data_IF_965217268080
#
_entry.id   IF_965217268080
#
_cell.length_a   1.000
_cell.length_b   1.000
_cell.length_c   1.000
_cell.angle_alpha   90.00
_cell.angle_beta   90.00
_cell.angle_gamma   90.00
#
_symmetry.space_group_name_H-M   'P 1'
#
loop_
_entity.id
_entity.type
_entity.pdbx_description
1 polymer ?
#
# COMPACT_ATOMS: atom_id res chain seq x y z
N UNK A 1 -3.86 29.52 -24.49
CA UNK A 1 -3.25 29.36 -25.52
C UNK A 1 -1.68 29.26 -25.15
N UNK A 2 -1.50 30.11 -24.14
CA UNK A 2 0.13 30.00 -23.84
C UNK A 2 1.00 29.48 -22.49
N UNK A 3 -0.30 29.05 -21.49
CA UNK A 3 -0.18 27.86 -20.46
C UNK A 3 0.00 26.52 -20.52
N UNK A 4 -0.60 26.27 -21.90
CA UNK A 4 -0.32 24.63 -22.21
C UNK A 4 0.48 24.53 -22.86
N UNK A 5 1.30 25.70 -23.62
CA UNK A 5 3.02 25.78 -24.44
C UNK A 5 4.29 25.93 -23.71
N UNK A 6 4.06 25.96 -22.14
CA UNK A 6 4.89 26.25 -21.05
C UNK A 6 5.41 25.25 -20.59
N UNK A 7 4.07 24.03 -20.24
CA UNK A 7 4.09 23.01 -19.64
C UNK A 7 4.46 22.05 -20.36
N UNK A 8 4.39 22.08 -21.41
CA UNK A 8 5.18 21.31 -22.63
C UNK A 8 6.68 21.29 -22.96
N UNK A 9 7.20 22.33 -22.83
CA UNK A 9 8.20 22.63 -22.84
C UNK A 9 8.85 22.30 -21.46
N UNK A 10 8.25 22.49 -20.02
CA UNK A 10 8.90 21.86 -19.01
C UNK A 10 9.17 20.52 -18.73
N UNK A 11 8.03 19.54 -19.73
CA UNK A 11 7.73 17.97 -19.90
C UNK A 11 8.71 17.81 -20.45
N UNK A 12 9.24 18.32 -22.16
CA UNK A 12 10.24 18.11 -23.26
C UNK A 12 11.56 18.42 -22.29
N UNK A 13 11.85 19.25 -21.86
CA UNK A 13 12.99 19.68 -21.21
C UNK A 13 13.67 18.88 -20.19
N UNK A 14 12.52 18.23 -19.24
CA UNK A 14 12.52 17.17 -18.14
C UNK A 14 13.39 15.48 -18.75
N UNK A 15 12.16 15.58 -19.93
CA UNK A 15 12.74 14.69 -20.84
C UNK A 15 14.06 14.43 -21.65
N UNK A 16 14.44 15.97 -21.92
CA UNK A 16 15.97 16.01 -23.28
C UNK A 16 17.38 15.66 -22.07
N UNK A 17 17.04 15.41 -20.84
CA UNK A 17 18.34 15.41 -19.89
C UNK A 17 18.84 13.74 -20.10
N UNK A 18 18.21 12.53 -20.84
CA UNK A 18 17.93 11.41 -20.70
C UNK A 18 19.33 10.52 -21.76
N UNK A 19 19.91 11.16 -22.42
CA UNK A 19 20.87 10.48 -22.74
C UNK A 19 22.45 10.30 -22.45
N UNK A 20 22.83 11.20 -21.91
CA UNK A 20 24.01 11.95 -21.25
C UNK A 20 24.17 11.27 -19.69
N UNK A 21 23.73 11.41 -19.35
CA UNK A 21 23.52 11.48 -17.55
C UNK A 21 23.26 10.21 -17.21
N UNK A 22 23.13 9.55 -18.14
CA UNK A 22 22.73 7.69 -17.28
C UNK A 22 24.34 6.90 -16.88
N UNK A 23 24.89 7.79 -17.56
CA UNK A 23 26.21 6.73 -17.58
C UNK A 23 26.86 7.38 -15.84
N UNK A 24 26.84 8.55 -15.60
CA UNK A 24 27.37 9.08 -14.71
C UNK A 24 26.56 8.59 -13.58
N UNK A 25 25.13 9.04 -13.57
CA UNK A 25 24.04 8.09 -12.51
C UNK A 25 24.36 7.10 -12.10
N UNK A 26 24.62 6.09 -12.85
CA UNK A 26 24.56 5.08 -12.96
C UNK A 26 26.03 4.38 -11.97
N UNK A 27 26.87 5.13 -11.90
CA UNK A 27 27.77 4.74 -11.10
C UNK A 27 28.03 5.16 -9.46
N UNK A 28 27.38 6.78 -9.25
CA UNK A 28 27.03 6.97 -8.35
C UNK A 28 25.67 6.71 -7.80
N UNK A 29 24.81 6.02 -8.47
CA UNK A 29 24.21 4.98 -7.81
C UNK A 29 24.62 3.20 -7.28
N UNK A 30 25.27 3.40 -8.30
CA UNK A 30 26.22 1.56 -7.80
C UNK A 30 26.89 1.91 -6.58
N UNK A 31 27.61 3.05 -6.28
CA UNK A 31 28.68 3.44 -4.98
C UNK A 31 27.37 4.17 -4.00
N UNK A 32 26.44 4.56 -3.68
CA UNK A 32 25.49 4.56 -3.19
C UNK A 32 24.73 3.28 -2.51
N UNK A 33 24.31 2.38 -3.91
CA UNK A 33 24.07 1.32 -3.00
C UNK A 33 24.97 0.37 -2.27
N UNK A 34 26.13 0.16 -2.91
CA UNK A 34 27.51 -0.05 -1.92
C UNK A 34 27.25 0.33 -0.79
N UNK A 35 27.33 1.33 -0.30
CA UNK A 35 27.38 1.87 0.79
C UNK A 35 26.05 1.86 2.04
N UNK A 36 24.77 2.04 1.13
CA UNK A 36 23.60 1.61 2.15
C UNK A 36 23.83 0.34 2.16
N UNK A 37 24.43 -0.90 1.53
CA UNK A 37 24.87 -2.32 1.94
C UNK A 37 25.66 -2.15 2.77
N UNK A 38 26.89 -1.54 2.73
CA UNK A 38 27.71 -1.52 3.96
C UNK A 38 27.69 -0.89 4.89
N UNK A 39 26.57 -0.15 5.35
CA UNK A 39 26.83 0.63 6.31
C UNK A 39 25.66 -0.67 7.18
N UNK A 40 25.02 -1.50 6.59
CA UNK A 40 24.29 -2.70 7.50
C UNK A 40 25.32 -3.72 7.93
N UNK A 41 26.45 -3.81 7.77
CA UNK A 41 27.53 -4.85 8.04
C UNK A 41 28.70 -3.98 8.86
N UNK A 42 29.15 -3.02 9.46
CA UNK A 42 29.29 -2.49 10.59
C UNK A 42 28.43 -2.21 12.01
N UNK A 43 28.74 -3.48 12.63
CA UNK A 43 28.21 -3.37 13.98
C UNK A 43 27.76 -4.72 14.50
N UNK A 44 28.34 -4.93 15.66
CA UNK A 44 28.29 -6.53 16.58
C UNK A 44 26.71 -6.96 16.23
N UNK A 45 26.47 -7.62 15.63
CA UNK A 45 25.24 -9.02 15.65
C UNK A 45 25.50 -9.69 14.43
N UNK A 46 26.34 -10.09 13.57
CA UNK A 46 26.37 -10.82 12.65
C UNK A 46 26.16 -11.91 11.62
N UNK A 47 25.32 -12.63 12.58
CA UNK A 47 24.34 -13.85 12.41
C UNK A 47 22.77 -13.25 11.94
N UNK A 48 22.27 -12.55 13.10
CA UNK A 48 20.59 -12.11 12.38
C UNK A 48 20.39 -11.16 11.38
N UNK A 49 21.10 -10.37 11.45
CA UNK A 49 21.41 -8.56 10.22
C UNK A 49 21.62 -9.81 8.38
N UNK A 50 22.42 -10.93 8.57
CA UNK A 50 22.70 -11.46 7.32
C UNK A 50 21.36 -12.18 6.58
N UNK A 51 20.51 -13.04 7.98
CA UNK A 51 19.04 -13.33 7.87
C UNK A 51 18.33 -12.73 7.26
N UNK A 52 18.04 -11.20 7.94
CA UNK A 52 16.59 -10.33 7.81
C UNK A 52 17.40 -9.86 6.07
N UNK A 53 18.69 -9.79 5.71
CA UNK A 53 18.83 -9.46 4.19
C UNK A 53 18.24 -10.40 3.46
N UNK A 54 18.80 -11.64 3.59
CA UNK A 54 18.01 -12.63 3.12
C UNK A 54 16.67 -12.59 3.06
N UNK A 55 15.92 -12.16 4.44
CA UNK A 55 14.42 -12.39 4.28
C UNK A 55 13.76 -11.48 3.54
N UNK A 56 14.46 -10.50 3.35
CA UNK A 56 13.60 -9.14 2.99
C UNK A 56 14.07 -9.29 1.36
N UNK A 57 14.49 -9.87 0.79
CA UNK A 57 15.09 -10.20 -0.43
C UNK A 57 13.46 -10.75 -1.59
N UNK A 58 13.10 -12.26 -0.25
CA UNK A 58 11.56 -12.68 -0.77
C UNK A 58 10.51 -11.79 -0.52
N UNK A 59 10.47 -10.27 0.40
CA UNK A 59 9.21 -9.97 0.71
C UNK A 59 9.13 -8.95 -0.82
N UNK A 60 7.32 -9.44 -0.64
CA UNK A 60 6.55 -8.68 -1.99
C UNK A 60 7.27 -7.79 -2.41
N UNK A 61 7.63 -7.18 -3.73
CA UNK A 61 8.21 -6.04 -4.25
C UNK A 61 7.24 -4.78 -5.08
N UNK A 62 7.32 -3.94 -4.57
CA UNK A 62 6.75 -2.92 -4.63
C UNK A 62 7.74 -2.26 -5.98
N UNK A 63 6.58 -1.80 -7.37
CA UNK A 63 7.34 -1.38 -8.33
C UNK A 63 6.48 -0.01 -8.58
N UNK A 64 6.07 0.56 -7.68
CA UNK A 64 4.94 2.40 -7.64
C UNK A 64 3.41 1.78 -8.15
N UNK A 65 3.11 0.64 -8.36
CA UNK A 65 1.76 0.66 -8.61
C UNK A 65 0.40 1.31 -7.99
N UNK A 66 -0.22 1.48 -8.23
CA UNK A 66 -0.83 2.76 -7.71
C UNK A 66 -3.10 1.95 -7.66
N UNK A 67 -2.51 0.97 -8.60
CA UNK A 67 -3.89 0.00 -8.77
C UNK A 67 -4.63 -0.36 -7.76
N UNK A 68 -5.80 -0.50 -7.29
CA UNK A 68 -6.80 -0.79 -6.05
C UNK A 68 -6.05 -2.16 -5.36
N UNK A 69 -5.40 -3.43 -6.04
CA UNK A 69 -5.41 -4.57 -6.00
C UNK A 69 -3.22 -4.39 -5.33
N UNK A 70 -2.84 -3.83 -6.43
CA UNK A 70 -0.80 -4.02 -5.86
C UNK A 70 -0.81 -2.22 -5.80
N UNK A 71 -1.72 -1.27 -4.91
CA UNK A 71 -0.95 -0.10 -4.85
C UNK A 71 -0.18 -0.73 -3.56
N UNK A 72 0.47 0.74 -3.14
CA UNK A 72 1.45 1.03 -1.77
C UNK A 72 0.75 0.45 -0.62
N UNK A 73 -0.47 0.96 -0.48
CA UNK A 73 -1.07 -0.08 0.48
C UNK A 73 -1.13 -1.15 0.56
N UNK A 74 -1.70 -2.17 -0.49
CA UNK A 74 -2.12 -3.57 -0.63
C UNK A 74 -0.43 -4.24 -0.10
N UNK A 75 0.45 -3.39 -0.75
CA UNK A 75 2.03 -3.77 -0.08
C UNK A 75 2.49 -3.70 1.30
N UNK A 76 2.40 -2.66 1.68
CA UNK A 76 2.45 -2.31 2.90
C UNK A 76 1.82 -3.15 3.85
N UNK A 77 0.73 -3.91 3.71
CA UNK A 77 -0.55 -4.84 4.57
C UNK A 77 0.09 -6.16 4.21
N UNK A 78 0.64 -6.32 2.98
CA UNK A 78 1.53 -7.78 2.80
C UNK A 78 2.65 -7.60 3.40
N UNK A 79 3.79 -6.66 3.17
CA UNK A 79 5.04 -6.53 4.01
C UNK A 79 4.87 -6.85 5.49
N UNK A 80 3.96 -5.98 6.23
CA UNK A 80 3.37 -5.80 7.81
C UNK A 80 2.94 -7.58 7.86
N UNK A 81 2.42 -7.96 7.09
CA UNK A 81 1.97 -9.64 7.49
C UNK A 81 3.00 -10.66 7.74
N UNK A 82 3.49 -10.10 7.16
CA UNK A 82 5.12 -10.94 6.30
C UNK A 82 6.44 -10.81 7.84
N UNK A 83 6.58 -9.56 8.07
CA UNK A 83 7.41 -9.24 8.99
C UNK A 83 6.75 -9.97 10.31
N UNK A 84 5.60 -9.50 10.85
CA UNK A 84 4.67 -10.26 11.88
C UNK A 84 4.84 -11.94 11.79
N UNK A 85 4.71 -12.73 10.70
CA UNK A 85 4.40 -13.81 10.65
C UNK A 85 5.92 -14.18 11.00
N UNK A 86 7.30 -13.77 10.65
CA UNK A 86 8.26 -14.21 10.46
C UNK A 86 9.07 -14.21 12.11
N UNK A 87 8.42 -12.83 12.77
CA UNK A 87 8.63 -12.42 13.73
C UNK A 87 10.02 -11.62 13.85
N UNK A 88 9.57 -10.68 12.59
CA UNK A 88 11.02 -9.80 12.54
C UNK A 88 10.47 -8.53 13.36
N UNK A 89 11.47 -8.37 14.21
CA UNK A 89 12.02 -7.55 14.99
C UNK A 89 11.60 -6.52 14.89
N UNK A 90 10.54 -5.06 15.10
CA UNK A 90 9.95 -3.77 15.00
C UNK A 90 11.02 -2.53 14.00
N UNK A 91 12.02 -2.78 14.53
CA UNK A 91 13.29 -1.86 14.97
C UNK A 91 13.72 -2.19 12.99
N UNK A 92 13.42 -3.43 12.51
CA UNK A 92 14.52 -3.92 11.08
C UNK A 92 13.16 -3.77 10.15
N UNK A 93 12.08 -3.46 10.68
CA UNK A 93 10.61 -3.82 9.54
C UNK A 93 11.24 -2.89 8.31
N UNK A 94 11.35 -1.30 8.58
CA UNK A 94 11.65 -0.49 7.80
C UNK A 94 12.92 -0.64 6.48
N UNK A 95 14.02 -1.04 7.66
CA UNK A 95 15.14 -1.86 6.17
C UNK A 95 14.86 -2.67 5.46
N UNK A 96 14.33 -3.58 6.11
CA UNK A 96 13.13 -5.07 5.00
C UNK A 96 12.54 -4.44 4.35
N UNK A 97 11.78 -3.63 4.46
CA UNK A 97 10.98 -2.49 3.26
C UNK A 97 11.40 -1.97 2.29
N UNK A 98 12.60 -1.13 2.92
CA UNK A 98 13.12 -0.68 1.87
C UNK A 98 14.44 -1.87 0.85
N UNK A 99 14.70 -2.49 1.51
CA UNK A 99 15.47 -3.55 0.14
C UNK A 99 14.37 -4.45 -0.56
N UNK A 100 13.05 -4.30 0.03
CA UNK A 100 11.93 -4.77 -0.98
C UNK A 100 11.31 -3.80 -1.81
N UNK A 101 11.96 -2.70 -2.10
CA UNK A 101 11.66 -1.99 -3.23
C UNK A 101 12.22 -2.81 -4.32
N UNK A 102 11.32 -2.33 -5.23
CA UNK A 102 11.66 -2.43 -6.84
C UNK A 102 11.89 -1.26 -7.66
N UNK A 103 12.12 -1.79 -8.94
CA UNK A 103 13.01 -0.49 -9.77
C UNK A 103 12.63 0.75 -9.69
N UNK A 104 11.42 1.45 -9.90
CA UNK A 104 10.93 3.05 -9.34
C UNK A 104 10.96 3.31 -8.21
N UNK A 105 10.70 2.67 -7.32
CA UNK A 105 10.79 2.91 -5.62
C UNK A 105 12.33 2.96 -5.44
N UNK A 106 12.99 2.37 -5.58
CA UNK A 106 14.58 2.28 -5.48
C UNK A 106 15.22 3.42 -5.76
N UNK A 107 14.82 3.46 -7.24
CA UNK A 107 15.64 4.99 -7.88
C UNK A 107 15.22 6.04 -6.85
N UNK A 108 13.74 6.54 -6.88
CA UNK A 108 13.18 7.34 -5.90
C UNK A 108 13.86 7.58 -5.04
N UNK A 109 14.04 6.25 -4.35
CA UNK A 109 14.68 6.58 -2.89
C UNK A 109 16.22 7.15 -2.67
N UNK A 110 16.79 6.38 -3.56
CA UNK A 110 18.62 6.67 -3.79
C UNK A 110 18.86 8.51 -4.07
N UNK A 111 17.35 8.72 -5.05
CA UNK A 111 17.47 10.05 -5.29
C UNK A 111 17.11 11.09 -4.49
N UNK A 112 16.36 10.36 -3.39
CA UNK A 112 16.06 11.99 -2.94
C UNK A 112 17.65 12.40 -2.00
N UNK A 113 17.44 13.98 -1.30
CA UNK A 113 18.79 14.33 -0.92
C UNK A 113 18.69 13.79 0.67
N UNK A 114 20.35 14.10 0.97
CA UNK A 114 20.91 13.64 2.18
C UNK A 114 20.34 14.22 3.68
N UNK A 115 19.33 15.12 3.31
CA UNK A 115 18.76 15.69 4.59
C UNK A 115 17.37 14.75 4.89
N UNK A 116 17.05 14.06 3.34
CA UNK A 116 15.64 13.71 3.28
C UNK A 116 15.84 11.91 3.60
N UNK A 117 17.13 11.54 3.28
CA UNK A 117 17.30 10.22 3.24
C UNK A 117 17.72 9.54 4.88
N UNK A 118 18.33 10.82 5.34
CA UNK A 118 18.61 10.87 7.06
C UNK A 118 17.13 10.94 7.85
N UNK A 119 16.54 11.48 7.28
CA UNK A 119 14.88 11.24 7.96
C UNK A 119 14.82 9.63 7.91
N UNK A 120 14.54 9.55 6.73
CA UNK A 120 14.50 8.03 6.07
C UNK A 120 16.03 6.52 6.63
N UNK A 121 16.37 6.86 7.68
CA UNK A 121 17.47 6.48 7.51
C UNK A 121 17.16 4.98 8.46
N UNK A 122 17.72 3.88 8.04
CA UNK A 122 17.43 2.61 8.09
C UNK A 122 17.49 2.43 9.73
N UNK A 123 17.96 2.96 10.63
CA UNK A 123 18.15 2.89 12.49
C UNK A 123 16.50 3.72 12.44
N UNK A 124 16.10 4.57 12.36
CA UNK A 124 15.38 5.60 13.29
C UNK A 124 13.81 5.90 12.85
N UNK A 125 13.07 5.32 12.04
CA UNK A 125 12.05 5.62 11.69
C UNK A 125 10.94 4.60 12.24
N UNK A 126 9.99 4.65 13.23
CA UNK A 126 9.03 3.62 13.43
C UNK A 126 8.54 2.89 12.10
N UNK A 127 7.38 2.08 11.67
CA UNK A 127 6.87 1.31 11.17
C UNK A 127 5.46 2.18 10.45
N UNK A 128 5.27 2.80 11.67
CA UNK A 128 3.84 3.89 11.35
C UNK A 128 4.57 5.12 10.44
N UNK A 129 5.59 5.93 10.94
CA UNK A 129 6.03 6.85 9.87
C UNK A 129 6.81 6.72 8.64
N UNK A 130 6.84 5.40 8.65
CA UNK A 130 7.46 5.02 7.29
C UNK A 130 6.05 4.50 6.27
N UNK A 131 5.01 4.28 6.82
CA UNK A 131 4.03 3.67 6.20
C UNK A 131 3.21 5.22 5.57
N UNK A 132 3.18 5.92 6.65
CA UNK A 132 2.72 7.29 6.26
C UNK A 132 3.64 8.14 5.77
N UNK A 133 4.23 8.19 4.99
CA UNK A 133 5.73 8.46 4.21
C UNK A 133 5.62 7.79 2.91
N UNK A 134 5.57 6.39 2.98
CA UNK A 134 5.07 5.82 1.48
C UNK A 134 3.51 5.85 1.08
N UNK A 135 2.60 6.73 1.64
CA UNK A 135 1.21 6.81 1.20
C UNK A 135 1.30 7.81 0.66
N UNK A 136 1.82 8.67 1.55
CA UNK A 136 1.85 10.13 1.12
C UNK A 136 2.34 10.70 -0.57
N UNK A 137 3.69 9.48 -0.58
CA UNK A 137 4.36 9.89 -1.68
C UNK A 137 4.06 9.06 -3.05
N UNK A 138 2.74 7.59 -2.67
CA UNK A 138 2.93 6.40 -3.84
C UNK A 138 1.44 6.86 -3.93
N UNK A 139 0.54 7.30 -2.76
CA UNK A 139 -0.88 6.96 -3.48
C UNK A 139 -1.71 8.09 -3.87
N UNK A 140 -2.33 8.07 -4.83
CA UNK A 140 -2.65 9.15 -5.67
C UNK A 140 -4.16 9.93 -4.87
N UNK A 141 -4.25 10.80 -4.88
CA UNK A 141 -5.25 12.02 -3.92
C UNK A 141 -7.06 11.01 -4.28
N UNK A 142 -7.17 10.66 -5.43
CA UNK A 142 -8.31 10.04 -5.47
C UNK A 142 -8.53 8.53 -5.09
N UNK A 143 -7.58 8.02 -4.80
CA UNK A 143 -7.33 6.69 -5.03
C UNK A 143 -8.62 6.24 -3.82
N UNK A 144 -8.82 6.82 -2.78
CA UNK A 144 -10.08 6.36 -2.12
C UNK A 144 -11.55 6.25 -2.79
N UNK A 145 -11.45 7.47 -4.02
CA UNK A 145 -12.90 7.73 -5.02
C UNK A 145 -12.80 6.24 -5.70
N UNK A 146 -11.34 5.84 -6.15
CA UNK A 146 -11.19 4.63 -6.98
C UNK A 146 -11.90 3.33 -6.07
N UNK A 147 -11.51 3.67 -5.23
CA UNK A 147 -11.86 2.52 -3.82
C UNK A 147 -13.17 1.99 -3.65
N UNK A 148 -13.56 3.01 -3.37
CA UNK A 148 -15.32 3.21 -3.35
C UNK A 148 -16.01 2.59 -4.27
N UNK A 149 -15.90 3.53 -5.51
CA UNK A 149 -15.78 2.59 -6.78
C UNK A 149 -15.79 1.31 -6.98
N UNK A 150 -14.63 0.55 -6.65
CA UNK A 150 -14.07 -0.90 -6.95
C UNK A 150 -15.06 -1.76 -6.10
N UNK A 151 -15.38 -1.04 -4.68
CA UNK A 151 -16.19 -1.92 -4.10
C UNK A 151 -17.76 -1.84 -4.82
N UNK A 152 -18.52 -0.87 -4.78
CA UNK A 152 -19.63 -0.47 -5.28
C UNK A 152 -19.90 -1.14 -6.22
N UNK A 153 -19.00 -1.97 -7.56
CA UNK A 153 -19.12 -2.62 -8.65
C UNK A 153 -18.53 -3.87 -8.48
N UNK A 154 -17.93 -4.35 -7.39
CA UNK A 154 -17.71 -6.04 -6.84
C UNK A 154 -18.26 -6.27 -5.85
N UNK A 155 -19.23 -5.38 -5.43
CA UNK A 155 -20.19 -6.39 -3.93
C UNK A 155 -21.33 -6.86 -4.32
N UNK A 156 -21.32 -7.16 -5.23
CA UNK A 156 -22.41 -8.29 -5.59
C UNK A 156 -22.04 -9.91 -6.06
N UNK A 157 -23.12 -10.19 -5.69
CA UNK A 157 -23.31 -11.87 -5.64
C UNK A 157 -23.12 -12.53 -7.21
N UNK A 158 -22.22 -12.92 -7.50
CA UNK A 158 -22.60 -13.67 -9.12
C UNK A 158 -23.32 -15.15 -9.31
N UNK A 159 -24.09 -14.67 -10.75
CA UNK A 159 -25.19 -15.74 -10.59
C UNK A 159 -24.66 -17.01 -10.66
N UNK A 160 -23.48 -17.49 -10.58
CA UNK A 160 -23.36 -18.84 -10.26
C UNK A 160 -22.62 -18.94 -9.52
N UNK A 161 -22.27 -17.65 -8.38
CA UNK A 161 -21.77 -17.97 -7.06
C UNK A 161 -22.25 -18.24 -6.20
N UNK A 162 -22.02 -19.34 -4.93
CA UNK A 162 -22.49 -19.63 -3.99
C UNK A 162 -22.47 -18.63 -2.94
N UNK A 163 -23.20 -18.83 -1.78
CA UNK A 163 -23.43 -17.87 -0.82
C UNK A 163 -22.39 -18.00 -0.09
N UNK A 164 -21.78 -18.96 -0.02
CA UNK A 164 -20.67 -18.82 1.25
C UNK A 164 -19.61 -18.39 0.11
N UNK A 165 -18.90 -18.51 -0.96
CA UNK A 165 -17.72 -17.79 -1.31
C UNK A 165 -18.05 -16.12 -1.82
N UNK A 166 -20.03 -16.12 -1.66
CA UNK A 166 -19.35 -14.37 -1.79
C UNK A 166 -19.37 -13.92 -0.42
N UNK A 167 -19.57 -14.53 0.46
CA UNK A 167 -19.22 -13.81 2.15
C UNK A 167 -17.95 -13.76 2.01
N UNK A 168 -17.50 -14.93 1.88
CA UNK A 168 -15.63 -15.05 1.96
C UNK A 168 -14.95 -13.99 0.96
N UNK A 169 -15.43 -13.86 0.15
CA UNK A 169 -15.02 -12.73 -1.48
C UNK A 169 -15.20 -11.32 -0.77
N UNK A 170 -16.44 -11.17 0.38
CA UNK A 170 -17.18 -9.86 0.32
C UNK A 170 -15.78 -9.53 1.66
N UNK A 171 -15.67 -10.58 3.03
CA UNK A 171 -15.22 -10.86 4.05
C UNK A 171 -13.48 -10.30 3.55
N UNK A 172 -12.95 -10.70 2.22
CA UNK A 172 -11.71 -10.56 1.83
C UNK A 172 -12.08 -8.71 1.24
N UNK A 173 -12.89 -8.37 0.88
CA UNK A 173 -13.20 -7.07 0.28
C UNK A 173 -12.78 -6.07 1.42
N UNK A 174 -13.82 -6.63 2.10
CA UNK A 174 -13.96 -5.29 3.45
C UNK A 174 -12.56 -5.44 4.54
N UNK A 175 -11.84 -6.49 4.32
CA UNK A 175 -10.42 -6.62 5.40
C UNK A 175 -9.38 -5.40 4.35
N UNK A 176 -9.55 -5.31 2.45
CA UNK A 176 -8.69 -4.45 2.24
C UNK A 176 -9.53 -3.51 2.31
N UNK A 177 -10.08 -3.02 2.34
CA UNK A 177 -10.62 -1.28 2.72
C UNK A 177 -10.62 -0.96 3.91
N UNK A 178 -10.80 -1.76 5.23
CA UNK A 178 -10.39 -1.23 6.38
C UNK A 178 -9.38 -1.20 6.95
N UNK A 179 -8.03 -1.85 5.91
CA UNK A 179 -6.42 -1.30 5.91
C UNK A 179 -6.25 -0.36 4.62
N UNK A 180 -7.02 -0.19 4.16
CA UNK A 180 -6.68 1.54 3.36
C UNK A 180 -7.39 2.40 3.87
N UNK A 181 -8.69 2.60 4.73
CA UNK A 181 -8.91 3.67 5.17
C UNK A 181 -8.00 3.61 6.82
N UNK A 182 -7.46 2.56 7.69
CA UNK A 182 -6.58 2.57 8.55
C UNK A 182 -5.55 3.86 8.34
N UNK A 183 -4.69 3.31 7.24
CA UNK A 183 -3.32 3.59 6.40
C UNK A 183 -3.54 4.61 6.27
N UNK A 184 -4.92 5.61 5.28
CA UNK A 184 -4.78 7.00 4.68
C UNK A 184 -4.97 7.70 5.92
N UNK A 185 -5.20 7.22 7.42
CA UNK A 185 -5.78 8.20 8.34
C UNK A 185 -6.95 8.75 8.21
N UNK A 186 -7.90 7.96 7.26
CA UNK A 186 -9.27 8.37 7.27
C UNK A 186 -10.18 7.32 8.63
N UNK A 187 -10.47 8.20 10.15
CA UNK A 187 -10.72 7.69 10.98
C UNK A 187 -12.36 7.67 10.85
N UNK A 188 -12.95 7.40 10.10
CA UNK A 188 -14.37 6.74 9.49
C UNK A 188 -14.07 5.50 8.24
N UNK A 189 -14.47 4.56 8.50
CA UNK A 189 -14.71 3.75 7.79
C UNK A 189 -16.23 3.48 8.06
N UNK A 190 -17.08 3.96 6.92
CA UNK A 190 -18.54 3.60 6.79
C UNK A 190 -19.69 2.67 6.66
N UNK A 191 -19.51 1.55 8.27
CA UNK A 191 -19.54 0.62 8.65
C UNK A 191 -21.24 0.01 7.96
N UNK A 192 -22.14 1.34 8.34
CA UNK A 192 -23.59 0.92 7.73
C UNK A 192 -23.27 0.85 6.28
N UNK A 193 -22.78 1.70 5.57
CA UNK A 193 -22.89 1.45 3.82
C UNK A 193 -22.43 0.44 3.21
N UNK A 194 -21.33 -0.51 4.40
CA UNK A 194 -20.91 -2.00 3.78
C UNK A 194 -21.71 -2.80 3.85
N UNK A 195 -22.65 -2.47 5.30
CA UNK A 195 -23.37 -3.53 5.35
C UNK A 195 -24.66 -3.72 4.38
N UNK A 196 -25.11 -2.35 4.06
CA UNK A 196 -26.00 -1.94 3.11
C UNK A 196 -25.10 -2.72 1.80
N UNK A 197 -24.35 -2.83 1.25
CA UNK A 197 -23.67 -3.31 0.05
C UNK A 197 -23.67 -4.56 0.09
N UNK A 198 -23.69 -4.83 1.32
CA UNK A 198 -23.62 -6.35 1.24
C UNK A 198 -24.71 -7.33 1.53
N UNK A 199 -25.57 -6.56 1.92
CA UNK A 199 -27.52 -7.69 1.57
C UNK A 199 -27.53 -6.93 0.41
N UNK A 200 -27.61 -5.68 -0.39
CA UNK A 200 -28.26 -5.52 -1.89
C UNK A 200 -27.37 -6.24 -2.79
N UNK A 201 -26.36 -6.65 -2.57
CA UNK A 201 -25.19 -7.52 -2.73
C UNK A 201 -25.62 -8.84 -3.45
N UNK A 202 -26.53 -10.00 -2.27
CA UNK A 202 -26.81 -10.54 -2.51
C UNK A 202 -27.90 -11.25 -3.49
N UNK A 203 -27.71 -12.24 -4.30
CA UNK A 203 -28.35 -12.70 -5.46
C UNK A 203 -29.18 -13.53 -5.31
N UNK A 204 -30.18 -14.09 -4.18
CA UNK A 204 -31.24 -14.96 -3.82
C UNK A 204 -32.07 -13.65 -3.12
N UNK A 205 -33.22 -13.39 -3.84
CA UNK A 205 -34.59 -12.48 -3.32
C UNK A 205 -34.68 -12.89 -1.82
N UNK A 206 -35.40 -14.08 -1.61
CA UNK A 206 -35.53 -15.27 -0.54
C UNK A 206 -34.62 -14.46 0.70
N UNK A 207 -33.45 -15.01 0.45
CA UNK A 207 -31.99 -14.98 0.84
C UNK A 207 -32.08 -12.93 1.52
N UNK A 208 -32.06 -12.04 0.55
CA UNK A 208 -31.49 -10.56 1.00
C UNK A 208 -33.08 -10.09 1.81
N UNK A 209 -34.01 -10.51 1.18
CA UNK A 209 -35.38 -9.98 2.07
C UNK A 209 -36.16 -10.61 3.26
N UNK A 210 -35.21 -11.67 3.88
CA UNK A 210 -35.26 -12.21 5.06
C UNK A 210 -33.96 -11.45 5.84
N UNK A 211 -32.71 -11.35 5.39
CA UNK A 211 -31.85 -10.63 6.01
C UNK A 211 -32.20 -8.97 6.41
N UNK A 212 -32.96 -8.37 4.76
CA UNK A 212 -33.29 -6.75 5.28
C UNK A 212 -34.29 -6.62 6.37
N UNK A 213 -34.88 -7.63 6.70
CA UNK A 213 -35.80 -7.76 7.79
C UNK A 213 -34.93 -7.84 9.26
N UNK A 214 -34.06 -8.61 9.27
CA UNK A 214 -33.61 -9.17 10.54
C UNK A 214 -32.62 -7.84 10.72
N UNK A 215 -32.26 -7.17 10.07
CA UNK A 215 -31.02 -6.13 10.08
C UNK A 215 -31.95 -4.56 10.27
N UNK A 216 -33.25 -4.39 9.33
CA UNK A 216 -33.95 -3.57 10.37
C UNK A 216 -34.89 -4.01 11.72
N UNK A 217 -34.95 -4.85 12.52
CA UNK A 217 -35.43 -5.18 13.37
C UNK A 217 -34.17 -5.34 14.55
N UNK A 218 -32.85 -5.61 13.89
CA UNK A 218 -32.26 -5.33 15.02
C UNK A 218 -31.60 -3.87 15.15
N UNK A 219 -31.71 -2.68 14.14
CA UNK A 219 -31.54 -1.74 14.03
C UNK A 219 -32.64 -0.65 15.02
N UNK A 220 -33.46 -1.48 15.21
CA UNK A 220 -35.40 -0.73 15.76
C UNK A 220 -35.17 -0.99 17.16
N UNK A 221 -34.34 -2.48 18.28
CA UNK A 221 -34.10 -2.73 19.17
C UNK A 221 -33.06 -1.98 19.96
N UNK A 222 -31.47 -1.66 19.10
CA UNK A 222 -30.50 -0.58 19.90
C UNK A 222 -31.12 0.43 19.99
N UNK A 223 -31.98 0.88 19.42
CA UNK A 223 -32.19 2.37 20.25
C UNK A 223 -31.14 3.43 19.80
N UNK A 224 -30.87 4.23 18.78
CA UNK A 224 -30.75 5.74 18.49
C UNK A 224 -31.77 6.49 18.24
N UNK A 225 -32.19 6.62 18.95
CA UNK A 225 -33.74 7.79 19.07
C UNK A 225 -33.35 9.20 18.58
#
# INVERSE_FOLDING_TARGET
LDQTREHFREVHDALAFLPGCMHQQATVLGEKEKAFLSSTNSGTGSAGRKDIYKFAKDLPKFNGECDINRSVVSWLKDVEHQLQFHQVSSDQWVGAAIIAFGHVPRHWFVSLPPEETEQFSIESDTWEEFTTFMIARWLPAEFIGKLEEYVRKNTKQGVKESLGKYIERFQSLLAHVAACYRLTARAYVPIGLWEKHFVDGIHTEHIRTYLKRKFNEAMTKDGVS
#
